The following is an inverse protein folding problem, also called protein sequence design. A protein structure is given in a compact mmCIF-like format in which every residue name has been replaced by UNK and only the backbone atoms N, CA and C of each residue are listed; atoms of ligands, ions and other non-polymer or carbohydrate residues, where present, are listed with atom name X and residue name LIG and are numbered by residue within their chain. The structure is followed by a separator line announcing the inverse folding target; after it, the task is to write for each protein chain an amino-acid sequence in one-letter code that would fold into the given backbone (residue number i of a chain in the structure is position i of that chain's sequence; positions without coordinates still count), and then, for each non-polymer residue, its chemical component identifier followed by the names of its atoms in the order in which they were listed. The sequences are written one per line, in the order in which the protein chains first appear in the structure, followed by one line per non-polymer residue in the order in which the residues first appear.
data_IF_792765793978
#
_entry.id   IF_792765793978
#
_cell.length_a   1.000
_cell.length_b   1.000
_cell.length_c   1.000
_cell.angle_alpha   90.00
_cell.angle_beta   90.00
_cell.angle_gamma   90.00
#
_symmetry.space_group_name_H-M   'P 1'
#
loop_
_entity.id
_entity.type
_entity.pdbx_description
1 polymer ?
#
# COMPACT_ATOMS: atom_id res chain seq x y z
N UNK A 1 21.87 -25.75 -14.37
CA UNK A 1 22.19 -24.93 -14.10
C UNK A 1 21.22 -24.95 -12.27
N UNK A 2 22.44 -24.16 -11.60
CA UNK A 2 22.22 -24.18 -10.28
C UNK A 2 22.12 -22.55 -10.02
N UNK A 3 21.09 -21.96 -10.43
CA UNK A 3 20.62 -20.57 -9.61
C UNK A 3 20.03 -20.19 -8.58
N UNK A 4 20.29 -19.83 -7.79
CA UNK A 4 19.11 -19.38 -6.08
C UNK A 4 19.42 -17.94 -6.71
N UNK A 5 17.98 -17.32 -6.55
CA UNK A 5 17.23 -15.84 -6.70
C UNK A 5 17.40 -15.11 -5.09
N UNK A 6 18.00 -14.24 -5.43
CA UNK A 6 18.87 -13.72 -3.93
C UNK A 6 17.75 -12.88 -3.06
N UNK A 7 16.32 -12.78 -3.64
CA UNK A 7 15.17 -12.69 -3.13
C UNK A 7 14.25 -13.15 -3.98
N UNK A 8 12.81 -12.75 -3.33
CA UNK A 8 11.46 -13.17 -3.74
C UNK A 8 10.50 -11.93 -3.99
N UNK A 9 9.93 -12.03 -4.92
CA UNK A 9 8.76 -10.67 -5.20
C UNK A 9 7.82 -11.41 -5.22
N UNK A 10 6.16 -11.14 -4.48
CA UNK A 10 5.27 -11.45 -5.20
C UNK A 10 4.32 -10.52 -4.71
N UNK A 11 3.31 -10.59 -6.17
CA UNK A 11 2.30 -9.27 -6.31
C UNK A 11 0.53 -10.38 -5.81
N UNK A 12 0.20 -9.10 -5.29
CA UNK A 12 -1.29 -9.21 -4.82
C UNK A 12 -2.15 -8.02 -5.20
N UNK A 13 -3.23 -8.51 -5.73
CA UNK A 13 -4.41 -7.38 -5.75
C UNK A 13 -4.72 -6.99 -4.84
N UNK A 14 -5.45 -6.10 -5.02
CA UNK A 14 -6.48 -5.30 -3.57
C UNK A 14 -7.89 -5.27 -4.45
N UNK A 15 -8.77 -5.80 -3.28
CA UNK A 15 -9.83 -5.29 -4.28
C UNK A 15 -10.43 -4.24 -3.05
N UNK A 16 -10.50 -3.24 -4.07
CA UNK A 16 -11.28 -1.85 -3.42
C UNK A 16 -12.21 -1.18 -4.54
N UNK A 17 -13.46 -0.36 -4.31
CA UNK A 17 -14.22 0.44 -4.82
C UNK A 17 -13.85 1.40 -5.71
N UNK A 18 -14.06 1.88 -6.75
CA UNK A 18 -13.02 3.23 -6.69
C UNK A 18 -13.45 3.95 -6.47
N UNK A 19 -12.85 5.14 -6.67
CA UNK A 19 -13.31 6.34 -5.95
C UNK A 19 -14.49 6.86 -6.82
N UNK A 20 -16.04 7.41 -6.52
CA UNK A 20 -16.80 7.74 -7.10
C UNK A 20 -16.42 9.16 -8.23
N UNK A 21 -17.14 9.16 -9.06
CA UNK A 21 -16.61 10.16 -10.32
C UNK A 21 -17.80 11.08 -9.87
N UNK A 22 -17.47 12.24 -10.14
CA UNK A 22 -18.43 13.87 -9.38
C UNK A 22 -19.65 14.10 -9.83
N UNK A 23 -19.71 13.38 -10.77
CA UNK A 23 -20.79 14.13 -11.36
C UNK A 23 -21.35 13.07 -12.64
N UNK A 24 -22.81 12.28 -12.36
CA UNK A 24 -23.80 12.70 -11.87
C UNK A 24 -23.92 12.22 -10.56
N UNK A 25 -24.80 12.94 -9.45
CA UNK A 25 -24.72 11.98 -7.79
C UNK A 25 -24.91 10.87 -7.78
N UNK A 26 -25.65 10.12 -8.76
CA UNK A 26 -25.67 9.10 -8.25
C UNK A 26 -25.36 7.97 -9.57
N UNK A 27 -24.18 8.43 -10.50
CA UNK A 27 -23.69 7.28 -11.82
C UNK A 27 -22.84 6.55 -11.13
N UNK A 28 -22.50 5.55 -11.76
CA UNK A 28 -21.78 4.49 -11.28
C UNK A 28 -21.21 3.92 -9.78
N UNK A 29 -20.00 4.24 -9.26
CA UNK A 29 -19.70 3.85 -7.75
C UNK A 29 -20.19 4.39 -6.70
N UNK A 30 -20.92 6.07 -6.90
CA UNK A 30 -21.65 6.98 -6.01
C UNK A 30 -22.68 6.21 -5.83
N UNK A 31 -23.94 5.97 -6.74
CA UNK A 31 -24.86 4.83 -6.57
C UNK A 31 -24.67 3.38 -6.00
N UNK A 32 -23.76 2.88 -6.20
CA UNK A 32 -23.76 1.96 -5.52
C UNK A 32 -23.59 1.91 -3.96
N UNK A 33 -22.49 2.83 -3.89
CA UNK A 33 -22.19 3.33 -2.06
C UNK A 33 -23.20 3.18 -1.61
N UNK A 34 -23.96 4.29 -1.74
CA UNK A 34 -24.91 4.60 -1.23
C UNK A 34 -26.39 3.51 -1.27
N UNK A 35 -26.40 3.00 -2.32
CA UNK A 35 -27.15 1.52 -1.99
C UNK A 35 -27.09 0.63 -1.16
N UNK A 36 -26.03 0.15 -0.79
CA UNK A 36 -25.02 -1.07 -0.31
C UNK A 36 -24.93 -0.69 1.16
N UNK A 37 -24.58 1.05 1.26
CA UNK A 37 -24.31 1.43 2.59
C UNK A 37 -23.08 1.36 2.65
N UNK A 38 -22.10 2.72 3.80
CA UNK A 38 -21.13 2.23 4.15
C UNK A 38 -20.62 1.35 5.22
N UNK A 39 -21.86 0.18 5.48
CA UNK A 39 -21.73 -0.75 6.26
C UNK A 39 -21.20 -2.16 5.37
N UNK A 40 -21.89 -2.68 4.79
CA UNK A 40 -21.95 -3.37 3.80
C UNK A 40 -19.76 -3.96 2.83
N UNK A 41 -19.70 -1.98 2.55
CA UNK A 41 -18.31 -1.72 2.27
C UNK A 41 -17.72 -1.82 2.98
N UNK A 42 -17.65 -1.71 4.21
CA UNK A 42 -16.66 -1.62 5.22
C UNK A 42 -16.62 -3.60 5.43
N UNK A 43 -17.82 -4.38 5.44
CA UNK A 43 -17.67 -5.54 5.56
C UNK A 43 -16.62 -6.42 4.51
N UNK A 44 -16.96 -5.64 2.89
CA UNK A 44 -15.85 -6.12 2.22
C UNK A 44 -14.74 -6.10 2.22
N UNK A 45 -14.49 -4.86 2.39
CA UNK A 45 -12.92 -4.52 2.44
C UNK A 45 -11.94 -4.94 4.20
N UNK A 46 -13.01 -5.45 5.13
CA UNK A 46 -12.52 -6.49 6.40
C UNK A 46 -12.17 -8.11 5.77
N UNK A 47 -13.01 -8.14 4.97
CA UNK A 47 -12.68 -9.98 4.48
C UNK A 47 -11.51 -9.73 2.94
N UNK A 48 -11.21 -8.64 2.70
CA UNK A 48 -10.06 -8.55 1.93
C UNK A 48 -8.86 -8.09 2.69
N UNK A 49 -9.04 -7.20 3.86
CA UNK A 49 -7.84 -7.17 3.92
C UNK A 49 -7.51 -8.77 4.94
N UNK A 50 -8.36 -9.24 5.39
CA UNK A 50 -8.14 -10.50 6.06
C UNK A 50 -7.63 -11.44 4.69
N UNK A 51 -8.22 -11.45 3.60
CA UNK A 51 -7.15 -12.49 2.40
C UNK A 51 -5.97 -12.04 2.14
N UNK A 52 -5.98 -10.67 2.08
CA UNK A 52 -4.37 -9.97 2.02
C UNK A 52 -3.32 -10.25 3.26
N UNK A 53 -3.78 -10.35 4.47
CA UNK A 53 -3.15 -10.73 5.62
C UNK A 53 -2.55 -11.85 5.48
N UNK A 54 -3.70 -12.69 5.17
CA UNK A 54 -3.05 -14.13 5.04
C UNK A 54 -1.97 -14.51 3.99
N UNK A 55 -2.14 -14.08 2.67
CA UNK A 55 -1.29 -13.77 1.45
C UNK A 55 0.19 -13.72 1.75
N UNK A 56 0.28 -12.42 3.11
CA UNK A 56 1.56 -11.82 3.99
C UNK A 56 1.72 -12.41 4.59
N UNK A 57 1.23 -13.31 5.33
CA UNK A 57 1.53 -14.38 6.44
C UNK A 57 2.56 -15.27 5.83
N UNK A 58 1.89 -15.59 4.60
CA UNK A 58 2.33 -17.09 3.90
C UNK A 58 3.66 -16.79 3.38
N UNK A 59 3.71 -15.54 2.20
CA UNK A 59 4.81 -15.15 1.47
C UNK A 59 5.75 -14.92 2.24
N UNK A 60 5.86 -13.68 3.36
CA UNK A 60 6.79 -12.98 3.90
C UNK A 60 7.29 -13.16 5.51
N UNK A 61 5.76 -14.16 5.92
CA UNK A 61 5.97 -14.09 7.43
C UNK A 61 6.50 -13.33 8.08
N UNK A 62 7.54 -14.50 8.88
CA UNK A 62 7.91 -13.64 10.29
C UNK A 62 9.83 -12.82 9.91
N UNK A 63 9.63 -12.75 8.17
CA UNK A 63 11.06 -12.28 8.07
C UNK A 63 11.15 -10.58 8.11
N UNK A 64 12.19 -9.86 8.88
CA UNK A 64 12.04 -9.15 9.59
C UNK A 64 12.83 -7.84 8.31
N UNK A 65 13.46 -8.32 6.78
CA UNK A 65 13.89 -7.83 5.78
C UNK A 65 12.68 -8.04 4.86
N UNK A 66 11.69 -8.85 5.18
CA UNK A 66 10.53 -8.45 4.45
C UNK A 66 9.97 -6.85 4.63
N UNK A 67 9.33 -6.57 3.23
CA UNK A 67 8.82 -5.28 3.20
C UNK A 67 7.13 -5.35 1.82
N UNK A 68 6.19 -4.73 2.28
CA UNK A 68 5.35 -4.38 1.78
C UNK A 68 5.23 -2.97 1.01
N UNK A 69 4.72 -3.03 -0.55
CA UNK A 69 4.73 -1.73 -1.35
C UNK A 69 3.46 -1.93 -2.00
N UNK A 70 2.49 -0.55 -1.47
CA UNK A 70 1.18 -0.82 -1.78
C UNK A 70 0.65 0.95 -3.09
N UNK A 71 0.95 0.43 -4.15
CA UNK A 71 1.01 1.37 -5.43
C UNK A 71 -0.67 2.37 -4.88
N UNK A 72 -1.77 1.70 -4.37
CA UNK A 72 -2.65 2.35 -4.46
C UNK A 72 -3.41 2.71 -2.74
N UNK A 73 -3.73 4.20 -2.63
CA UNK A 73 -4.43 4.63 -1.10
C UNK A 73 -5.09 3.21 -0.69
N UNK A 74 -6.44 2.46 -1.20
CA UNK A 74 -6.91 1.79 -0.22
C UNK A 74 -6.41 0.29 0.24
N UNK A 75 -4.86 0.05 -0.75
CA UNK A 75 -4.47 -1.29 -0.55
C UNK A 75 -3.53 -0.62 0.78
N UNK A 76 -2.92 0.78 0.48
CA UNK A 76 -2.43 0.87 1.86
C UNK A 76 -2.84 0.70 3.00
N UNK A 77 -4.01 1.80 3.05
CA UNK A 77 -4.62 1.42 4.75
C UNK A 77 -5.97 0.74 4.67
N UNK A 78 -5.87 -0.59 3.70
CA UNK A 78 -6.47 -1.81 4.02
C UNK A 78 -5.34 -2.88 4.87
N UNK A 79 -4.03 -2.59 4.64
CA UNK A 79 -3.06 -3.53 5.28
C UNK A 79 -2.22 -2.33 6.21
N UNK A 80 -2.40 -1.22 6.20
CA UNK A 80 -2.09 -0.78 7.68
C UNK A 80 -2.46 -1.15 9.17
N UNK A 81 -1.48 -1.01 10.09
CA UNK A 81 -1.73 -1.41 11.13
C UNK A 81 -2.73 -0.17 11.90
N UNK A 82 -3.76 -0.51 12.77
CA UNK A 82 -4.64 0.45 12.79
C UNK A 82 -3.79 1.12 13.99
N UNK A 83 -2.63 0.72 15.14
CA UNK A 83 -1.86 1.66 15.88
C UNK A 83 -0.97 2.07 15.23
N UNK A 84 -0.55 1.80 13.99
CA UNK A 84 0.62 2.62 12.73
C UNK A 84 1.02 4.35 12.89
N UNK A 85 2.19 4.33 13.78
CA UNK A 85 2.34 5.98 13.55
C UNK A 85 3.04 5.66 11.93
N UNK A 86 2.25 7.01 11.03
CA UNK A 86 2.90 7.54 9.63
C UNK A 86 3.95 7.98 9.79
N UNK A 87 5.09 8.06 8.91
CA UNK A 87 6.19 8.60 9.32
C UNK A 87 6.12 9.00 7.90
N UNK A 88 6.14 10.45 7.77
CA UNK A 88 5.53 11.06 6.14
C UNK A 88 7.08 11.43 6.12
N UNK A 89 7.71 10.82 4.84
CA UNK A 89 9.14 11.33 4.39
C UNK A 89 8.83 12.29 3.35
N UNK A 90 9.20 13.34 3.61
CA UNK A 90 9.17 14.60 3.03
C UNK A 90 10.57 15.25 2.82
N UNK A 91 10.42 15.44 1.32
CA UNK A 91 11.32 15.89 0.95
C UNK A 91 11.28 17.74 0.16
N UNK A 92 11.72 18.76 0.35
CA UNK A 92 12.20 20.06 -0.01
C UNK A 92 10.33 20.48 0.09
N UNK A 93 9.63 20.16 0.93
CA UNK A 93 8.55 20.43 1.18
C UNK A 93 7.20 19.32 0.75
N UNK A 94 7.53 18.40 -0.15
CA UNK A 94 6.85 17.60 -0.75
C UNK A 94 6.94 16.39 -0.36
N UNK A 95 5.23 15.41 -0.51
CA UNK A 95 5.33 14.32 0.65
C UNK A 95 5.36 13.12 -0.83
N UNK A 96 6.58 12.21 0.20
CA UNK A 96 7.33 11.57 -0.95
C UNK A 96 6.70 10.24 -1.04
N UNK A 97 7.01 9.59 0.58
CA UNK A 97 6.29 8.11 1.01
C UNK A 97 5.55 8.42 2.25
N UNK A 98 4.70 7.29 2.77
CA UNK A 98 4.21 7.24 4.09
C UNK A 98 4.95 5.79 4.21
N UNK A 99 5.10 5.87 5.58
CA UNK A 99 5.57 4.26 6.01
C UNK A 99 5.08 4.38 6.98
N UNK A 100 4.51 3.30 7.02
CA UNK A 100 3.77 2.47 7.77
C UNK A 100 4.41 0.80 8.56
N UNK A 101 3.65 0.43 9.45
CA UNK A 101 3.44 -0.95 10.00
C UNK A 101 2.56 -1.64 9.46
N UNK A 102 2.56 -2.95 8.81
CA UNK A 102 1.26 -3.71 8.61
C UNK A 102 0.40 -4.15 9.81
N UNK A 103 -0.65 -3.86 9.88
CA UNK A 103 -1.61 -4.38 11.23
C UNK A 103 -1.14 -5.71 11.69
N UNK A 104 -0.76 -6.70 10.94
CA UNK A 104 -0.30 -8.43 11.70
C UNK A 104 0.56 -8.48 12.02
N UNK A 105 1.44 -7.76 11.44
CA UNK A 105 2.99 -7.83 11.25
C UNK A 105 4.13 -6.69 11.23
N UNK A 106 5.14 -6.75 12.02
CA UNK A 106 6.04 -5.98 12.24
C UNK A 106 6.77 -5.44 10.89
N UNK A 107 6.18 -5.58 9.76
CA UNK A 107 6.53 -5.38 8.46
C UNK A 107 6.68 -4.06 8.20
N UNK A 108 7.39 -3.61 7.54
CA UNK A 108 7.11 -2.53 7.02
C UNK A 108 6.61 -2.10 5.44
N UNK A 109 5.62 -1.25 5.38
CA UNK A 109 4.54 -0.96 4.35
C UNK A 109 5.30 0.59 3.93
N UNK A 110 5.57 0.27 2.90
CA UNK A 110 5.64 1.45 1.87
C UNK A 110 3.77 1.97 1.19
N UNK A 111 3.65 3.17 0.94
CA UNK A 111 2.99 4.09 0.61
C UNK A 111 3.70 4.69 -1.17
N UNK A 112 2.94 3.99 -2.70
CA UNK A 112 3.82 4.99 -3.36
C UNK A 112 2.80 5.65 -4.12
N UNK A 113 4.26 7.07 -4.08
CA UNK A 113 2.98 7.95 -4.77
C UNK A 113 2.21 8.03 -6.12
N UNK A 114 1.09 8.53 -5.88
CA UNK A 114 0.44 8.53 -7.65
C UNK A 114 0.94 8.36 -8.72
N UNK A 115 1.29 7.66 -9.85
CA UNK A 115 1.97 7.19 -10.98
C UNK A 115 2.03 8.33 -11.53
N UNK A 116 1.78 9.57 -11.84
CA UNK A 116 1.96 10.68 -12.53
C UNK A 116 3.12 11.50 -11.70
N UNK A 117 3.65 11.10 -10.41
CA UNK A 117 4.63 11.15 -9.85
C UNK A 117 5.99 11.26 -9.92
N UNK A 118 5.89 9.62 -10.93
CA UNK A 118 6.78 8.37 -11.15
C UNK A 118 8.13 9.05 -11.95
N UNK A 119 8.28 10.09 -13.09
CA UNK A 119 8.40 10.73 -13.60
C UNK A 119 8.90 12.05 -12.86
N UNK A 120 8.46 12.15 -11.65
CA UNK A 120 9.10 13.81 -11.84
C UNK A 120 10.21 13.89 -10.66
N UNK A 121 11.45 14.65 -10.76
CA UNK A 121 12.68 14.57 -10.96
C UNK A 121 13.07 14.42 -9.09
N UNK A 122 12.37 14.58 -8.61
CA UNK A 122 12.08 15.04 -6.98
C UNK A 122 12.27 13.80 -6.33
N UNK A 123 11.14 13.23 -7.39
CA UNK A 123 10.34 11.87 -6.79
C UNK A 123 12.15 11.00 -7.19
N UNK A 124 12.45 10.85 -8.39
CA UNK A 124 13.80 10.03 -8.82
C UNK A 124 14.87 10.21 -7.56
N UNK A 125 14.84 11.46 -7.41
CA UNK A 125 15.93 11.69 -6.06
C UNK A 125 15.62 11.24 -4.64
N UNK A 126 14.48 11.43 -4.36
CA UNK A 126 13.99 10.77 -2.96
C UNK A 126 14.00 9.29 -3.08
N UNK A 127 13.63 8.50 -4.29
CA UNK A 127 13.92 6.89 -4.34
C UNK A 127 15.77 6.40 -4.45
N UNK A 128 16.26 7.54 -4.65
CA UNK A 128 17.90 7.09 -4.87
C UNK A 128 18.37 7.55 -3.07
N UNK A 129 17.58 8.46 -2.39
CA UNK A 129 18.21 8.40 -1.23
C UNK A 129 17.73 7.27 -0.39
N UNK A 130 16.55 6.76 -0.39
CA UNK A 130 15.73 5.97 0.08
C UNK A 130 16.44 4.81 -0.13
N UNK A 131 17.22 4.21 -1.49
CA UNK A 131 18.29 3.11 -1.72
C UNK A 131 19.11 3.12 -0.85
N UNK A 132 20.09 4.52 -0.60
CA UNK A 132 20.87 5.34 0.28
C UNK A 132 20.61 4.39 2.20
N UNK A 133 19.70 4.86 2.60
CA UNK A 133 18.87 4.24 3.89
C UNK A 133 18.66 3.13 4.34
N UNK A 134 18.43 2.28 2.89
CA UNK A 134 18.22 0.90 2.70
C UNK A 134 19.13 -0.29 2.62
N UNK A 135 20.12 0.51 2.06
CA UNK A 135 21.19 -0.56 1.30
C UNK A 135 21.97 -0.88 2.87
N UNK A 136 21.93 -1.57 3.24
CA UNK A 136 22.25 -2.13 4.37
C UNK A 136 23.69 -3.11 3.97
N UNK A 137 24.61 -2.92 4.30
CA UNK A 137 26.48 -4.21 4.44
C UNK A 137 25.91 -5.16 4.39
#
# INVERSE_FOLDING_TARGET
LNYESPFRVGLAVFYSMPSPASNPKWSGVAGLSKLFRARAFRKITSYEKKRVESIIREFIGNDSRGAIIAFQKDAYLGVKGDDSQESVVVEEGKWCAIEARCSSYEVRLFRMPPTRFMHASWYVKFLQQVKGRFSVE
#
